data_IF_577169571074
#
_entry.id   IF_577169571074
#
_cell.length_a   1.000
_cell.length_b   1.000
_cell.length_c   1.000
_cell.angle_alpha   90.00
_cell.angle_beta   90.00
_cell.angle_gamma   90.00
#
_symmetry.space_group_name_H-M   'P 1'
#
loop_
_entity.id
_entity.type
_entity.pdbx_description
1 polymer ?
#
# COMPACT_ATOMS: atom_id res chain seq x y z
N UNK A 1 13.61 -37.23 -13.77
CA UNK A 1 13.90 -36.74 -12.04
C UNK A 1 15.01 -35.70 -12.00
N UNK A 2 14.87 -34.70 -11.59
CA UNK A 2 15.87 -33.62 -11.13
C UNK A 2 16.34 -33.94 -9.90
N UNK A 3 17.33 -33.28 -9.52
CA UNK A 3 17.55 -33.30 -8.02
C UNK A 3 16.35 -32.56 -7.05
N UNK A 4 16.33 -31.63 -7.55
CA UNK A 4 14.79 -30.68 -7.29
C UNK A 4 13.15 -31.22 -6.74
N UNK A 5 13.08 -32.24 -7.75
CA UNK A 5 12.04 -33.14 -7.01
C UNK A 5 12.21 -33.45 -5.83
N UNK A 6 13.14 -33.67 -5.44
CA UNK A 6 13.27 -34.51 -4.02
C UNK A 6 13.33 -33.77 -2.83
N UNK A 7 13.34 -32.53 -3.01
CA UNK A 7 12.94 -31.36 -2.06
C UNK A 7 11.37 -31.52 -1.14
N UNK A 8 11.12 -31.40 -0.51
CA UNK A 8 9.73 -31.43 0.15
C UNK A 8 9.53 -29.85 0.47
N UNK A 9 11.11 -29.03 0.27
CA UNK A 9 10.75 -27.61 0.67
C UNK A 9 11.59 -26.95 -0.69
N UNK A 10 10.88 -25.74 -1.19
CA UNK A 10 11.85 -24.81 -1.91
C UNK A 10 12.27 -23.88 -1.75
N UNK A 11 13.33 -23.61 -2.02
CA UNK A 11 14.12 -22.01 -1.19
C UNK A 11 13.59 -21.23 -2.67
N UNK A 12 13.31 -20.09 -1.95
CA UNK A 12 13.12 -18.66 -2.60
C UNK A 12 14.24 -17.91 -2.69
N UNK A 13 14.66 -17.48 -3.97
CA UNK A 13 16.12 -16.85 -4.13
C UNK A 13 16.38 -15.54 -3.69
N UNK A 14 15.19 -14.96 -4.24
CA UNK A 14 15.28 -13.63 -4.36
C UNK A 14 13.55 -12.50 -5.00
N UNK A 15 13.52 -11.86 -3.90
CA UNK A 15 11.77 -10.87 -4.22
C UNK A 15 12.11 -9.84 -5.50
N UNK A 16 10.81 -9.67 -5.69
CA UNK A 16 10.15 -10.38 -6.35
C UNK A 16 9.60 -11.69 -6.57
N UNK A 17 8.91 -12.20 -5.89
CA UNK A 17 8.92 -13.62 -6.90
C UNK A 17 7.53 -14.30 -7.13
N UNK A 18 7.06 -14.98 -8.34
CA UNK A 18 6.15 -15.68 -9.04
C UNK A 18 6.25 -17.16 -9.13
N UNK A 19 5.83 -18.18 -8.42
CA UNK A 19 5.29 -19.54 -8.68
C UNK A 19 4.42 -20.11 -9.09
N UNK A 20 4.15 -20.66 -10.17
CA UNK A 20 3.34 -21.78 -10.35
C UNK A 20 3.29 -23.11 -9.68
N UNK A 21 2.43 -23.49 -8.89
CA UNK A 21 2.58 -24.63 -8.10
C UNK A 21 1.24 -25.38 -8.12
N UNK A 22 1.08 -26.75 -7.97
CA UNK A 22 0.28 -27.54 -7.84
C UNK A 22 0.42 -28.74 -7.18
N UNK A 23 -0.69 -28.62 -5.95
CA UNK A 23 -1.00 -29.83 -4.80
C UNK A 23 -1.19 -31.23 -5.59
N UNK A 24 -0.26 -31.76 -6.55
CA UNK A 24 -0.38 -33.17 -6.80
C UNK A 24 -0.39 -34.31 -6.33
N UNK A 25 0.28 -34.44 -5.33
CA UNK A 25 0.15 -35.03 -4.35
C UNK A 25 -0.47 -34.59 -2.92
N UNK A 26 -1.12 -35.90 -1.99
CA UNK A 26 -1.43 -35.10 -0.19
C UNK A 26 -0.43 -34.69 0.08
N UNK A 27 -0.90 -33.01 0.60
CA UNK A 27 0.00 -32.82 1.47
C UNK A 27 0.04 -31.18 0.79
N UNK A 28 1.05 -30.05 1.95
CA UNK A 28 1.47 -29.00 1.27
C UNK A 28 2.17 -28.89 0.78
N UNK A 29 2.10 -27.67 -0.66
CA UNK A 29 3.84 -27.32 -0.96
C UNK A 29 4.64 -26.21 0.12
N UNK A 30 5.85 -26.26 0.54
CA UNK A 30 6.35 -25.18 1.08
C UNK A 30 7.43 -25.20 0.46
N UNK A 31 7.46 -23.40 1.12
CA UNK A 31 8.79 -22.76 0.47
C UNK A 31 9.42 -22.39 1.57
N UNK A 32 10.93 -22.07 1.71
CA UNK A 32 11.05 -21.01 2.54
C UNK A 32 11.89 -19.71 2.54
N UNK A 33 12.02 -18.64 2.88
CA UNK A 33 12.47 -17.17 2.71
C UNK A 33 13.30 -16.83 3.54
N UNK A 34 14.50 -16.18 3.86
CA UNK A 34 15.30 -15.47 4.69
C UNK A 34 14.74 -13.72 4.46
N UNK A 35 14.44 -13.81 5.73
CA UNK A 35 13.89 -12.30 6.46
C UNK A 35 14.72 -11.27 7.06
N UNK A 36 14.74 -10.15 6.91
CA UNK A 36 15.45 -9.49 8.25
C UNK A 36 14.30 -8.62 9.01
N UNK A 37 14.37 -8.60 10.24
CA UNK A 37 13.86 -8.21 10.93
C UNK A 37 12.73 -6.69 10.45
N UNK A 38 11.34 -6.50 10.76
CA UNK A 38 10.71 -5.14 9.96
C UNK A 38 10.46 -5.07 9.03
N UNK A 39 11.15 -6.42 7.97
CA UNK A 39 10.78 -6.49 6.51
C UNK A 39 9.23 -6.78 6.22
N UNK A 40 8.70 -6.26 5.37
CA UNK A 40 7.55 -6.59 4.96
C UNK A 40 7.19 -6.77 3.64
N UNK A 41 5.91 -7.96 3.61
CA UNK A 41 5.86 -8.86 2.53
C UNK A 41 4.35 -8.60 2.11
N UNK A 42 3.68 -8.62 1.17
CA UNK A 42 2.42 -9.05 0.59
C UNK A 42 2.82 -10.54 0.16
N UNK A 43 1.85 -11.55 0.07
CA UNK A 43 1.67 -12.94 -0.23
C UNK A 43 -0.07 -13.10 -0.82
N UNK A 44 0.31 -13.65 -1.64
CA UNK A 44 -1.31 -14.28 -2.45
C UNK A 44 -0.82 -15.55 -3.05
N UNK A 45 -1.93 -16.20 -3.28
CA UNK A 45 -2.17 -17.72 -3.59
C UNK A 45 -3.19 -17.55 -4.14
N UNK A 46 -3.46 -17.30 -5.90
CA UNK A 46 -4.17 -16.71 -6.56
C UNK A 46 -4.33 -18.20 -7.53
N UNK A 47 -6.01 -18.54 -7.27
CA UNK A 47 -6.52 -19.54 -7.84
C UNK A 47 -8.06 -19.67 -9.09
N UNK A 48 -8.71 -18.46 -8.49
CA UNK A 48 -10.01 -18.03 -8.66
C UNK A 48 -9.85 -17.67 -10.41
N UNK A 49 -9.22 -17.25 -11.15
CA UNK A 49 -8.89 -16.70 -12.34
C UNK A 49 -8.31 -18.28 -13.39
N UNK A 50 -7.75 -18.94 -12.37
CA UNK A 50 -7.88 -20.51 -13.10
C UNK A 50 -8.38 -21.66 -12.99
N UNK A 51 -9.45 -20.89 -12.42
CA UNK A 51 -10.38 -21.70 -12.18
C UNK A 51 -10.25 -23.52 -11.35
N UNK A 52 -8.75 -22.97 -11.02
CA UNK A 52 -9.09 -24.21 -9.99
C UNK A 52 -9.32 -24.71 -8.77
N UNK A 53 -9.56 -26.47 -8.16
CA UNK A 53 -10.47 -26.35 -6.98
C UNK A 53 -9.57 -26.68 -5.55
N UNK A 54 -8.74 -26.08 -5.68
CA UNK A 54 -8.01 -25.28 -5.15
C UNK A 54 -8.66 -24.51 -3.97
N UNK A 55 -9.02 -24.72 -2.44
CA UNK A 55 -9.39 -23.91 -1.71
C UNK A 55 -8.09 -23.65 -1.13
N UNK A 56 -7.42 -22.50 -1.30
CA UNK A 56 -5.78 -22.89 -0.67
C UNK A 56 -6.18 -21.99 0.73
N UNK A 57 -5.47 -22.35 1.70
CA UNK A 57 -4.77 -22.17 3.08
C UNK A 57 -3.36 -21.38 2.96
N UNK A 58 -3.31 -20.11 2.79
CA UNK A 58 -2.06 -19.61 2.85
C UNK A 58 -1.31 -19.38 4.08
N UNK A 59 -0.12 -20.15 4.83
CA UNK A 59 0.49 -19.45 5.88
C UNK A 59 1.64 -18.90 6.07
N UNK A 60 1.90 -18.30 6.93
CA UNK A 60 3.80 -18.09 6.84
C UNK A 60 3.92 -18.57 8.63
N UNK A 61 4.87 -19.04 8.64
CA UNK A 61 5.62 -19.93 9.68
C UNK A 61 6.76 -19.45 10.44
N UNK A 62 7.09 -19.14 11.77
CA UNK A 62 8.62 -19.64 12.17
C UNK A 62 9.98 -20.50 11.92
N UNK A 63 10.92 -20.09 12.17
CA UNK A 63 11.95 -21.55 12.05
C UNK A 63 11.39 -22.74 13.21
N UNK A 64 10.80 -21.97 14.47
CA UNK A 64 10.29 -23.21 15.27
C UNK A 64 8.95 -23.89 14.73
N UNK A 65 8.60 -23.52 13.33
CA UNK A 65 6.96 -23.84 13.27
C UNK A 65 5.65 -23.75 13.51
N UNK A 66 6.07 -22.43 14.42
CA UNK A 66 4.82 -21.63 14.44
C UNK A 66 3.93 -20.62 13.48
N UNK A 67 2.77 -20.92 13.06
CA UNK A 67 2.20 -20.03 12.57
C UNK A 67 2.07 -18.85 13.27
N UNK A 68 2.73 -17.29 12.20
CA UNK A 68 2.54 -15.89 12.29
C UNK A 68 1.18 -15.72 11.89
N UNK A 69 1.04 -15.94 10.39
CA UNK A 69 0.01 -15.51 9.82
C UNK A 69 -0.86 -16.95 8.79
N UNK A 70 -1.64 -16.27 8.80
CA UNK A 70 -2.75 -17.42 7.51
C UNK A 70 -3.93 -16.76 7.27
N UNK A 71 -4.33 -17.11 6.49
CA UNK A 71 -5.49 -16.86 5.69
C UNK A 71 -5.77 -17.53 4.36
N UNK A 72 -7.38 -18.41 4.38
CA UNK A 72 -7.51 -18.75 3.62
C UNK A 72 -8.44 -18.31 2.29
N UNK A 73 -9.38 -17.13 2.55
CA UNK A 73 -10.21 -16.68 1.67
C UNK A 73 -9.79 -14.86 1.74
N UNK A 74 -9.77 -13.99 0.51
CA UNK A 74 -9.86 -12.35 0.47
C UNK A 74 -11.07 -12.29 0.82
N UNK A 75 -12.28 -12.70 0.29
CA UNK A 75 -13.79 -12.44 0.71
C UNK A 75 -14.53 -13.52 0.34
N UNK A 76 -15.64 -13.45 0.87
CA UNK A 76 -16.92 -14.10 1.29
C UNK A 76 -16.58 -14.76 -0.98
N UNK A 77 -16.68 -14.47 -1.40
CA UNK A 77 -16.48 -14.92 -3.13
C UNK A 77 -15.44 -15.01 -3.70
N UNK A 78 -14.19 -14.78 -3.47
CA UNK A 78 -12.96 -14.72 -3.49
C UNK A 78 -12.48 -15.93 -2.87
N UNK A 79 -11.94 -17.46 -3.54
CA UNK A 79 -11.06 -18.22 -2.84
C UNK A 79 -9.84 -17.95 -2.80
N UNK A 80 -9.17 -16.84 -4.06
CA UNK A 80 -8.16 -16.68 -3.74
C UNK A 80 -7.18 -16.17 -1.93
N UNK A 81 -6.39 -16.89 -1.46
CA UNK A 81 -5.95 -16.24 0.09
C UNK A 81 -4.67 -15.47 -0.29
N UNK A 82 -4.57 -14.35 0.72
CA UNK A 82 -3.75 -13.21 0.92
C UNK A 82 -3.71 -12.61 2.14
N UNK A 83 -2.46 -12.95 2.57
CA UNK A 83 -2.04 -11.63 3.79
C UNK A 83 -0.88 -11.08 4.07
N UNK A 84 -0.61 -10.28 4.46
CA UNK A 84 0.66 -9.87 4.59
C UNK A 84 1.51 -9.75 5.71
N UNK A 85 2.72 -9.75 5.97
CA UNK A 85 3.51 -10.10 6.92
C UNK A 85 4.62 -9.04 7.53
N UNK A 86 5.11 -8.83 8.78
CA UNK A 86 6.02 -8.42 8.96
C UNK A 86 7.20 -8.97 9.99
N UNK A 87 7.97 -9.30 9.45
CA UNK A 87 9.03 -10.03 9.98
C UNK A 87 9.50 -9.91 11.50
N UNK A 88 9.13 -10.73 12.29
CA UNK A 88 9.25 -10.06 13.97
C UNK A 88 10.37 -10.28 14.20
N UNK A 89 11.78 -11.12 13.46
CA UNK A 89 12.92 -10.57 13.88
C UNK A 89 13.77 -11.44 12.57
N UNK A 90 15.21 -11.42 12.36
CA UNK A 90 16.20 -11.75 11.36
C UNK A 90 15.56 -13.51 11.29
N UNK A 91 15.54 -14.36 10.56
CA UNK A 91 15.62 -15.59 10.20
C UNK A 91 15.33 -16.36 8.73
N UNK A 92 15.00 -17.42 8.68
CA UNK A 92 14.30 -18.36 7.94
C UNK A 92 12.49 -18.83 8.30
N UNK A 93 11.93 -18.09 7.22
CA UNK A 93 10.14 -18.59 7.37
C UNK A 93 9.52 -19.29 6.51
N UNK A 94 8.97 -20.18 6.61
CA UNK A 94 8.46 -21.21 6.01
C UNK A 94 6.70 -20.65 5.41
N UNK A 95 7.00 -20.20 4.20
CA UNK A 95 5.45 -19.93 3.58
C UNK A 95 4.83 -21.25 3.00
N UNK A 96 3.47 -21.79 3.46
CA UNK A 96 2.91 -22.97 3.21
C UNK A 96 1.69 -22.53 2.53
N UNK A 97 1.37 -23.48 1.58
CA UNK A 97 0.33 -23.62 0.52
C UNK A 97 -0.33 -24.91 0.90
N UNK A 98 -1.58 -25.14 1.10
CA UNK A 98 -2.33 -26.55 1.14
C UNK A 98 -3.87 -26.19 1.19
N UNK A 99 -4.49 -27.33 0.94
CA UNK A 99 -5.65 -27.04 0.44
C UNK A 99 -6.67 -27.59 2.09
N UNK A 100 -7.70 -26.45 1.87
CA UNK A 100 -8.71 -26.60 3.33
C UNK A 100 -8.76 -27.91 3.38
N UNK A 101 -9.56 -28.27 2.70
CA UNK A 101 -10.05 -29.82 3.00
C UNK A 101 -9.23 -30.91 2.00
N UNK A 102 -7.88 -30.86 2.08
CA UNK A 102 -6.67 -31.39 1.88
C UNK A 102 -7.53 -31.99 0.42
N UNK A 103 -7.74 -31.62 -0.45
CA UNK A 103 -8.01 -31.64 -2.09
C UNK A 103 -6.15 -32.07 -2.29
N UNK A 104 -6.33 -33.02 -3.76
CA UNK A 104 -5.39 -32.63 -4.15
C UNK A 104 -5.42 -33.53 -5.65
N UNK A 105 -4.22 -33.28 -6.96
CA UNK A 105 -4.58 -33.66 -8.01
C UNK A 105 -4.42 -32.50 -9.19
N UNK A 106 -4.24 -33.00 -10.21
CA UNK A 106 -3.77 -32.13 -11.45
C UNK A 106 -4.67 -30.49 -11.50
N UNK A 107 -5.90 -30.64 -10.97
CA UNK A 107 -6.97 -29.36 -11.00
C UNK A 107 -6.19 -28.55 -9.52
N UNK A 108 -5.37 -29.04 -8.72
CA UNK A 108 -5.02 -28.02 -7.24
C UNK A 108 -3.89 -26.82 -7.23
N UNK A 109 -4.15 -26.43 -8.82
CA UNK A 109 -2.95 -25.50 -9.21
C UNK A 109 -3.04 -24.11 -8.40
N UNK A 110 -1.96 -23.11 -8.23
CA UNK A 110 -2.34 -22.09 -7.95
C UNK A 110 -0.91 -21.15 -8.38
N UNK A 111 -0.85 -19.63 -8.07
CA UNK A 111 0.23 -19.21 -8.52
C UNK A 111 0.09 -18.23 -7.03
N UNK A 112 1.47 -18.45 -6.48
CA UNK A 112 2.16 -17.96 -5.32
C UNK A 112 2.82 -16.62 -5.40
N UNK A 113 2.21 -15.46 -5.60
CA UNK A 113 3.00 -14.33 -5.69
C UNK A 113 3.97 -13.84 -4.22
N UNK A 114 5.27 -13.45 -4.46
CA UNK A 114 5.41 -12.87 -2.92
C UNK A 114 6.54 -12.03 -3.23
N UNK A 115 6.05 -10.91 -2.50
CA UNK A 115 6.22 -9.10 -2.82
C UNK A 115 6.89 -8.39 -1.42
N UNK A 116 8.21 -7.72 -1.72
CA UNK A 116 8.66 -7.13 -0.62
C UNK A 116 7.73 -5.48 -0.78
N UNK A 117 7.40 -5.06 0.27
CA UNK A 117 6.24 -4.15 0.32
C UNK A 117 6.77 -2.87 1.30
N UNK A 118 6.93 -1.73 0.78
CA UNK A 118 7.28 -0.48 1.55
C UNK A 118 6.40 0.11 2.41
N UNK A 119 6.62 0.24 3.28
CA UNK A 119 5.26 1.97 3.67
C UNK A 119 5.17 2.64 3.06
N UNK A 120 3.71 2.27 2.79
CA UNK A 120 3.46 3.92 1.64
C UNK A 120 2.23 4.40 2.18
N UNK A 121 2.43 5.89 2.01
CA UNK A 121 1.21 6.55 1.92
C UNK A 121 0.79 7.14 0.99
N UNK A 122 -0.48 6.94 0.68
CA UNK A 122 -1.20 7.72 -0.55
C UNK A 122 -2.13 9.19 -0.04
N UNK A 123 -2.24 10.35 -0.55
CA UNK A 123 -2.69 11.37 0.02
C UNK A 123 -3.38 11.89 -1.13
N UNK A 124 -5.02 11.74 -1.11
CA UNK A 124 -5.97 12.61 -1.99
C UNK A 124 -6.58 13.71 -1.66
N UNK A 125 -7.06 14.02 -2.84
CA UNK A 125 -8.03 15.41 -3.13
C UNK A 125 -9.24 15.07 -3.78
N UNK A 126 -10.13 15.51 -3.81
CA UNK A 126 -11.69 15.76 -4.18
C UNK A 126 -11.75 16.45 -5.73
N UNK A 127 -10.89 17.70 -5.52
CA UNK A 127 -10.52 18.42 -7.05
C UNK A 127 -9.54 19.13 -7.26
N UNK A 128 -9.41 19.23 -8.67
CA UNK A 128 -7.88 19.88 -8.91
C UNK A 128 -7.94 21.09 -9.13
N UNK A 129 -8.99 21.84 -8.98
CA UNK A 129 -9.21 23.73 -9.21
C UNK A 129 -9.57 24.09 -7.75
N UNK A 130 -8.91 25.01 -7.07
CA UNK A 130 -9.80 25.92 -5.98
C UNK A 130 -9.24 27.42 -6.07
N UNK A 131 -10.32 28.33 -5.31
CA UNK A 131 -10.00 29.49 -5.12
C UNK A 131 -9.79 30.02 -3.65
N UNK A 132 -8.82 30.78 -3.73
CA UNK A 132 -9.13 31.43 -2.33
C UNK A 132 -10.14 31.91 -1.75
N UNK A 133 -10.71 32.53 -0.81
CA UNK A 133 -11.80 33.22 -0.88
C UNK A 133 -11.19 34.75 -0.05
N UNK A 134 -12.13 35.91 -0.24
CA UNK A 134 -11.09 37.19 -0.08
C UNK A 134 -11.19 37.34 1.82
N UNK A 135 -12.01 36.61 2.57
CA UNK A 135 -12.43 36.94 3.94
C UNK A 135 -12.14 35.82 4.60
N UNK A 136 -11.86 34.72 4.13
CA UNK A 136 -11.58 33.45 5.11
C UNK A 136 -10.50 32.80 4.13
N UNK A 137 -9.43 31.63 5.38
CA UNK A 137 -9.06 30.82 4.72
C UNK A 137 -9.73 29.97 3.88
N UNK A 138 -8.94 29.44 2.65
CA UNK A 138 -9.18 28.07 1.55
C UNK A 138 -9.15 26.96 2.82
N UNK A 139 -10.10 26.19 2.87
CA UNK A 139 -9.88 24.92 3.41
C UNK A 139 -10.14 23.43 2.43
N UNK A 140 -8.67 22.87 2.03
CA UNK A 140 -8.41 21.46 1.17
C UNK A 140 -8.54 20.38 2.02
N UNK A 141 -9.55 19.45 2.10
CA UNK A 141 -9.65 18.43 3.10
C UNK A 141 -8.54 17.24 1.85
N UNK A 142 -7.43 16.45 2.40
CA UNK A 142 -6.64 16.07 2.16
C UNK A 142 -6.83 14.38 2.83
N UNK A 143 -7.28 13.39 2.05
CA UNK A 143 -7.30 12.06 2.41
C UNK A 143 -6.22 11.38 2.96
N UNK A 144 -5.80 10.49 4.16
CA UNK A 144 -4.55 10.14 4.36
C UNK A 144 -4.84 8.15 4.52
N UNK A 145 -4.33 7.81 3.05
CA UNK A 145 -4.55 6.41 2.93
C UNK A 145 -2.90 5.91 3.81
N UNK A 146 -2.66 5.75 4.64
CA UNK A 146 -1.64 4.37 4.91
C UNK A 146 -1.78 3.06 4.47
N UNK A 147 -0.81 2.40 4.30
CA UNK A 147 -0.65 1.27 3.90
C UNK A 147 1.24 0.06 4.35
N UNK A 148 1.45 -1.08 3.75
CA UNK A 148 1.99 -1.43 4.53
C UNK A 148 2.71 -1.16 5.60
N UNK A 149 1.69 -0.71 6.94
CA UNK A 149 2.30 0.30 8.05
C UNK A 149 3.13 0.82 7.95
N UNK A 150 2.69 1.77 7.42
CA UNK A 150 3.46 3.21 7.63
C UNK A 150 3.14 3.84 9.00
N UNK A 151 4.00 4.08 9.21
CA UNK A 151 3.17 4.99 10.69
C UNK A 151 4.21 6.02 11.70
N UNK A 152 4.99 6.32 9.85
CA UNK A 152 5.89 7.48 10.19
C UNK A 152 4.61 9.14 10.61
N UNK A 153 5.06 10.22 11.15
CA UNK A 153 4.68 11.41 10.65
C UNK A 153 4.92 12.44 9.38
N UNK A 154 3.83 12.42 8.71
CA UNK A 154 3.99 13.72 7.45
C UNK A 154 3.57 15.01 7.91
N UNK A 155 5.08 15.88 7.44
CA UNK A 155 4.97 17.40 7.11
C UNK A 155 4.03 17.30 5.97
N UNK A 156 2.88 18.08 6.08
CA UNK A 156 3.02 18.60 4.69
C UNK A 156 3.24 19.98 4.08
N UNK A 157 4.17 20.34 2.78
CA UNK A 157 4.10 21.52 2.39
C UNK A 157 3.39 21.70 1.05
N UNK A 158 3.46 23.14 0.70
CA UNK A 158 2.68 23.19 -0.55
C UNK A 158 3.94 24.40 -1.20
N UNK A 159 3.92 23.52 -2.70
CA UNK A 159 5.13 24.46 -3.59
C UNK A 159 4.08 25.15 -4.32
N UNK A 160 4.85 26.77 -5.13
CA UNK A 160 4.36 27.25 -6.35
C UNK A 160 3.14 28.26 -5.54
N UNK A 161 3.11 28.50 -4.08
CA UNK A 161 2.11 29.58 -3.69
C UNK A 161 3.02 31.17 -4.18
N UNK A 162 2.16 31.61 -4.44
CA UNK A 162 2.68 33.51 -4.69
C UNK A 162 2.63 34.12 -3.27
N UNK A 163 3.87 34.89 -3.38
CA UNK A 163 4.08 35.95 -2.52
C UNK A 163 3.16 36.56 -1.54
N UNK A 164 2.41 36.28 -0.69
CA UNK A 164 1.42 37.03 -0.16
C UNK A 164 0.10 35.88 0.45
N UNK A 165 0.53 34.74 0.48
CA UNK A 165 -0.63 33.53 0.45
C UNK A 165 0.79 32.67 1.35
N UNK A 166 -0.02 31.89 2.53
CA UNK A 166 0.62 31.58 3.24
C UNK A 166 0.02 30.12 3.39
N UNK A 167 0.24 29.02 3.36
CA UNK A 167 -0.02 27.90 4.17
C UNK A 167 0.21 27.60 5.50
N UNK A 168 -0.93 27.17 6.31
CA UNK A 168 -0.49 27.13 8.17
C UNK A 168 -0.17 25.44 7.74
N UNK A 169 1.31 25.55 8.73
CA UNK A 169 2.15 24.17 9.22
C UNK A 169 1.31 22.83 9.14
N UNK A 170 0.86 22.21 8.24
CA UNK A 170 0.27 20.61 8.80
C UNK A 170 1.02 19.58 8.66
N UNK A 171 0.63 18.78 9.79
CA UNK A 171 1.08 17.91 9.79
C UNK A 171 0.13 16.29 10.13
N UNK A 172 0.37 15.07 9.35
CA UNK A 172 -0.55 14.16 9.72
C UNK A 172 0.04 12.75 10.41
N UNK A 173 -0.63 12.79 11.47
CA UNK A 173 0.19 11.68 12.74
C UNK A 173 -0.07 10.40 12.38
N UNK A 174 0.28 9.24 12.72
CA UNK A 174 0.38 7.85 12.63
C UNK A 174 -0.90 7.32 13.50
N UNK A 175 -1.65 8.19 14.15
CA UNK A 175 -2.86 7.91 15.19
C UNK A 175 -3.76 9.07 14.91
N UNK A 176 -4.73 9.51 15.65
CA UNK A 176 -5.46 10.43 16.08
C UNK A 176 -6.80 10.91 14.81
N UNK A 177 -7.04 11.88 15.11
CA UNK A 177 -7.88 12.59 14.07
C UNK A 177 -7.07 12.86 13.02
N UNK A 178 -5.60 13.25 12.58
CA UNK A 178 -5.53 13.80 11.42
C UNK A 178 -4.59 12.57 11.03
N UNK A 179 -4.53 11.45 11.43
CA UNK A 179 -4.03 9.79 11.08
C UNK A 179 -4.89 9.67 9.23
N UNK A 180 -6.08 9.97 9.44
CA UNK A 180 -6.82 9.55 8.17
C UNK A 180 -7.46 10.71 7.29
N UNK A 181 -7.33 12.27 7.87
CA UNK A 181 -7.18 13.06 6.88
C UNK A 181 -6.64 14.06 7.39
N UNK A 182 -6.43 15.40 6.90
CA UNK A 182 -5.75 16.47 7.16
C UNK A 182 -6.44 17.82 6.32
N UNK A 183 -6.85 18.92 7.06
CA UNK A 183 -7.10 20.08 6.60
C UNK A 183 -6.63 20.97 6.18
N UNK A 184 -5.62 21.42 4.40
CA UNK A 184 -4.35 22.62 4.19
C UNK A 184 -5.63 23.83 3.82
N UNK A 185 -4.89 24.29 5.17
CA UNK A 185 -5.70 25.87 5.62
C UNK A 185 -4.66 26.98 4.79
N UNK A 186 -4.88 27.40 3.70
CA UNK A 186 -4.37 28.65 2.55
C UNK A 186 -5.06 29.70 2.73
N UNK A 187 -4.00 31.09 3.26
CA UNK A 187 -4.94 31.95 3.58
C UNK A 187 -3.94 33.29 3.21
N UNK A 188 -4.29 34.22 3.06
CA UNK A 188 -3.85 36.31 2.50
C UNK A 188 -4.54 36.34 1.31
N UNK A 189 -4.17 37.56 1.25
CA UNK A 189 -4.42 38.57 0.40
C UNK A 189 -3.65 38.98 -0.70
N UNK A 190 -3.89 39.29 -2.30
CA UNK A 190 -3.39 39.85 -3.37
C UNK A 190 -3.51 41.33 -3.99
N UNK A 191 -2.68 41.86 -4.18
CA UNK A 191 -3.05 43.35 -4.98
C UNK A 191 -3.92 42.85 -6.19
N UNK A 192 -3.34 42.16 -6.26
CA UNK A 192 -3.42 41.81 -8.11
C UNK A 192 -4.10 40.58 -8.26
N UNK A 193 -4.88 39.84 -8.97
CA UNK A 193 -5.75 38.33 -9.37
C UNK A 193 -4.16 37.61 -9.65
N UNK A 194 -3.75 36.38 -9.20
CA UNK A 194 -3.20 35.43 -9.49
C UNK A 194 -3.86 34.16 -9.73
N UNK A 195 -3.32 33.34 -10.44
CA UNK A 195 -3.48 32.04 -11.09
C UNK A 195 -2.51 31.32 -11.48
N UNK A 196 -2.38 30.31 -11.12
CA UNK A 196 -1.20 29.18 -11.63
C UNK A 196 -1.72 27.98 -10.48
N UNK A 197 -0.71 26.46 -10.95
CA UNK A 197 -0.61 25.34 -10.68
C UNK A 197 0.49 25.91 -9.52
N UNK A 198 -0.34 25.02 -8.23
CA UNK A 198 0.14 24.62 -6.80
C UNK A 198 0.79 23.17 -6.96
N UNK A 199 1.71 22.50 -6.02
CA UNK A 199 1.46 21.05 -5.65
C UNK A 199 2.20 21.00 -4.16
N UNK A 200 0.80 19.84 -3.64
CA UNK A 200 1.12 19.65 -2.18
C UNK A 200 1.77 18.51 -2.30
N UNK A 201 2.95 17.97 -1.33
CA UNK A 201 3.78 17.37 -0.83
C UNK A 201 3.97 16.92 0.42
N UNK A 202 3.34 15.52 0.61
CA UNK A 202 3.80 15.06 2.13
C UNK A 202 5.05 14.56 2.40
N UNK A 203 5.79 14.71 3.56
CA UNK A 203 7.19 14.42 3.65
C UNK A 203 7.31 13.66 5.02
N UNK A 204 7.88 12.20 4.58
CA UNK A 204 8.56 11.68 5.85
C UNK A 204 9.71 12.04 6.32
N UNK A 205 9.90 11.89 7.83
CA UNK A 205 11.20 12.12 8.36
C UNK A 205 12.62 11.34 7.87
N UNK A 206 12.14 10.00 6.97
CA UNK A 206 13.51 9.65 6.29
C UNK A 206 13.47 10.30 4.99
N UNK A 207 13.16 10.98 4.86
CA UNK A 207 13.31 12.09 3.48
C UNK A 207 12.73 11.36 2.45
N UNK A 208 11.46 10.64 2.44
CA UNK A 208 10.49 10.05 1.21
C UNK A 208 9.42 11.27 1.42
N UNK A 209 9.03 11.57 -0.16
CA UNK A 209 7.90 12.39 -0.72
C UNK A 209 6.61 11.51 -0.85
N UNK A 210 5.46 12.22 -0.42
CA UNK A 210 4.46 11.48 -1.60
C UNK A 210 3.58 12.69 -1.57
N UNK A 211 3.31 12.59 -2.92
CA UNK A 211 2.74 13.58 -3.75
C UNK A 211 0.86 13.50 -3.32
N UNK A 212 0.71 14.49 -2.83
CA UNK A 212 -1.10 14.95 -2.80
C UNK A 212 -1.00 14.31 -4.31
N UNK A 213 -2.64 13.86 -4.75
CA UNK A 213 -2.86 13.25 -5.92
C UNK A 213 -4.78 13.59 -6.06
N UNK A 214 -5.08 14.51 -7.34
CA UNK A 214 -6.62 13.73 -7.39
C UNK A 214 -6.31 12.46 -8.23
N UNK A 215 -7.71 11.83 -7.80
CA UNK A 215 -7.52 10.28 -8.88
C UNK A 215 -9.01 10.45 -9.52
N UNK A 216 -9.02 10.40 -11.23
CA UNK A 216 -9.95 10.20 -11.94
C UNK A 216 -10.20 8.64 -12.16
N UNK A 217 -11.30 8.98 -12.15
CA UNK A 217 -12.21 7.95 -12.89
C UNK A 217 -11.89 6.91 -13.16
N UNK A 218 -11.08 7.03 -14.41
CA UNK A 218 -9.85 5.87 -15.78
C UNK A 218 -8.88 5.35 -14.17
N UNK A 219 -8.40 5.74 -13.24
CA UNK A 219 -7.22 5.58 -12.77
C UNK A 219 -6.14 6.41 -12.41
N UNK A 220 -6.46 7.65 -13.65
CA UNK A 220 -5.42 8.58 -13.77
C UNK A 220 -5.01 9.47 -12.50
N UNK A 221 -3.56 9.67 -12.40
CA UNK A 221 -3.37 10.24 -11.28
C UNK A 221 -2.71 11.87 -11.96
N UNK A 222 -3.51 13.06 -10.95
CA UNK A 222 -3.33 14.16 -11.29
C UNK A 222 -2.27 14.72 -9.82
N UNK A 223 -1.27 15.22 -9.72
CA UNK A 223 -0.13 15.74 -8.38
C UNK A 223 -0.05 17.68 -8.64
N UNK A 224 -0.70 18.33 -9.89
CA UNK A 224 -0.61 19.08 -9.73
C UNK A 224 -2.05 20.27 -9.70
N UNK A 225 -2.28 21.19 -9.09
CA UNK A 225 -3.78 21.88 -9.08
C UNK A 225 -3.48 23.10 -9.49
N UNK A 226 -4.49 23.32 -9.83
CA UNK A 226 -4.98 25.36 -10.04
C UNK A 226 -5.61 25.73 -8.73
N UNK A 227 -4.78 26.90 -8.16
CA UNK A 227 -4.93 27.95 -7.34
C UNK A 227 -5.46 29.45 -8.21
N UNK A 228 -6.37 29.71 -8.09
CA UNK A 228 -6.98 31.01 -8.01
C UNK A 228 -7.01 32.16 -6.97
N UNK A 229 -6.22 33.11 -6.77
CA UNK A 229 -6.27 33.97 -5.73
C UNK A 229 -6.89 35.19 -6.34
N UNK A 230 -8.03 36.12 -6.41
CA UNK A 230 -8.85 36.71 -6.49
C UNK A 230 -8.38 38.13 -5.87
N UNK A 231 -8.05 39.17 -6.92
CA UNK A 231 -7.73 40.71 -6.39
C UNK A 231 -8.24 41.01 -4.79
N UNK A 232 -7.67 41.56 -3.81
CA UNK A 232 -8.42 42.30 -2.84
C UNK A 232 -8.60 43.81 -3.63
N UNK A 233 -10.12 43.71 -3.53
CA UNK A 233 -10.57 44.84 -3.74
C UNK A 233 -10.35 46.13 -3.42
N UNK A 234 -10.04 47.10 -4.50
CA UNK A 234 -9.33 48.37 -3.38
C UNK A 234 -10.75 49.32 -3.47
#
# INVERSE_FOLDING_TARGET
>A
MLLEDQLSERLLPALPLVVCGCLNQPGPDNFRLTLKQGQRLSLSAEVQRFSSLLDPVLSVRDSAGKVLKEADDVDGGNPDAALELTAPADGTFEIRVHDRFLGHGSRWHYVLAVRETQPEVRLTVNATAWTVPADKALEIPITVARRNGFAEVLELRVDGLPQGIAAEPLSSAKDGDTSKAVTLKLAGKLPAVWSGEIRVVGRAADGREFPVVWLATDGTEISGFWLTVPATGG
#
